data_IF_324343822112
#
_entry.id   IF_324343822112
#
_cell.length_a   1.000
_cell.length_b   1.000
_cell.length_c   1.000
_cell.angle_alpha   90.00
_cell.angle_beta   90.00
_cell.angle_gamma   90.00
#
_symmetry.space_group_name_H-M   'P 1'
#
loop_
_entity.id
_entity.type
_entity.pdbx_description
1 polymer ?
#
# COMPACT_ATOMS: atom_id res chain seq x y z
N UNK A 1 -10.73 -0.10 -12.19
CA UNK A 1 -8.81 0.01 -11.51
C UNK A 1 -8.60 -1.11 -12.47
N UNK A 2 -7.03 -1.17 -12.81
CA UNK A 2 -6.51 -2.47 -12.87
C UNK A 2 -5.57 -3.34 -12.07
N UNK A 3 -6.19 -4.42 -12.84
CA UNK A 3 -5.70 -4.92 -11.50
C UNK A 3 -4.61 -6.11 -11.69
N UNK A 4 -4.17 -6.13 -13.41
CA UNK A 4 -3.71 -7.46 -14.15
C UNK A 4 -2.81 -6.81 -15.02
N UNK A 5 -1.07 -6.90 -14.38
CA UNK A 5 -0.47 -6.26 -15.32
C UNK A 5 0.42 -7.24 -16.04
N UNK A 6 0.96 -6.99 -17.21
CA UNK A 6 2.20 -7.63 -17.71
C UNK A 6 3.20 -7.40 -17.52
N UNK A 7 4.59 -8.44 -17.28
CA UNK A 7 5.75 -7.89 -16.86
C UNK A 7 6.43 -6.88 -17.78
N UNK A 8 6.11 -6.52 -18.83
CA UNK A 8 6.55 -5.66 -19.47
C UNK A 8 6.24 -4.22 -18.82
N UNK A 9 5.01 -4.23 -18.15
CA UNK A 9 4.55 -2.80 -17.24
C UNK A 9 5.72 -2.75 -15.75
N UNK A 10 6.08 -4.09 -15.54
CA UNK A 10 6.63 -4.26 -14.31
C UNK A 10 7.48 -3.97 -14.03
N UNK A 11 8.84 -3.81 -15.39
CA UNK A 11 10.18 -3.70 -15.44
C UNK A 11 10.28 -2.35 -14.80
N UNK A 12 11.72 -2.39 -14.19
CA UNK A 12 12.28 -0.95 -13.36
C UNK A 12 11.35 -0.18 -12.73
N UNK A 13 10.28 -0.77 -11.97
CA UNK A 13 9.72 -0.39 -11.12
C UNK A 13 10.88 -0.56 -9.74
N UNK A 14 10.94 0.26 -8.52
CA UNK A 14 11.50 0.25 -7.02
C UNK A 14 11.62 -1.13 -6.69
N UNK A 15 12.64 -2.06 -6.84
CA UNK A 15 13.14 -3.48 -6.60
C UNK A 15 12.22 -4.27 -7.55
N UNK A 16 11.86 -3.98 -8.11
CA UNK A 16 11.26 -4.83 -9.56
C UNK A 16 12.82 -5.02 -10.35
N UNK A 17 13.21 -6.61 -11.00
CA UNK A 17 13.50 -6.83 -12.61
C UNK A 17 14.03 -6.01 -13.36
N UNK A 18 14.75 -5.56 -14.06
CA UNK A 18 14.75 -4.40 -15.16
C UNK A 18 14.70 -5.10 -16.42
N UNK A 19 14.09 -6.64 -16.60
CA UNK A 19 13.60 -7.14 -17.77
C UNK A 19 12.92 -8.17 -17.20
N UNK A 20 11.76 -7.91 -18.75
CA UNK A 20 10.61 -9.51 -18.64
C UNK A 20 10.87 -10.22 -18.23
N UNK A 21 12.09 -11.07 -18.08
CA UNK A 21 12.40 -11.95 -17.96
C UNK A 21 12.42 -12.54 -16.65
N UNK A 22 13.21 -11.32 -16.34
CA UNK A 22 13.51 -10.98 -14.44
C UNK A 22 12.36 -11.14 -13.70
N UNK A 23 10.96 -10.20 -14.27
CA UNK A 23 9.75 -10.31 -13.73
C UNK A 23 9.52 -11.93 -13.83
N UNK A 24 9.23 -12.67 -14.92
CA UNK A 24 8.26 -13.64 -14.91
C UNK A 24 9.27 -14.74 -13.87
N UNK A 25 10.90 -14.94 -14.16
CA UNK A 25 11.42 -15.67 -13.08
C UNK A 25 11.33 -15.16 -11.70
N UNK A 26 10.80 -14.24 -11.06
CA UNK A 26 10.56 -13.73 -9.75
C UNK A 26 8.95 -14.25 -9.43
N UNK A 27 8.39 -13.79 -10.87
CA UNK A 27 6.68 -14.46 -10.66
C UNK A 27 6.66 -15.22 -10.10
N UNK A 28 7.45 -16.54 -11.01
CA UNK A 28 7.40 -18.11 -10.44
C UNK A 28 7.75 -18.43 -9.34
N UNK A 29 9.35 -17.84 -8.96
CA UNK A 29 9.95 -17.99 -7.66
C UNK A 29 8.74 -17.85 -6.59
N UNK A 30 8.01 -16.60 -6.62
CA UNK A 30 6.87 -15.95 -5.61
C UNK A 30 5.73 -16.74 -5.43
N UNK A 31 4.97 -17.43 -6.78
CA UNK A 31 4.09 -17.84 -7.08
C UNK A 31 2.95 -16.99 -7.12
N UNK A 32 3.22 -16.09 -7.84
CA UNK A 32 2.14 -15.25 -7.98
C UNK A 32 0.82 -15.53 -8.65
N UNK A 33 -0.34 -15.14 -8.20
CA UNK A 33 -1.20 -15.31 -9.22
C UNK A 33 -1.34 -14.78 -10.71
N UNK A 34 -1.64 -15.26 -11.71
CA UNK A 34 -1.33 -15.40 -13.14
C UNK A 34 -2.44 -15.55 -13.81
N UNK A 35 -3.06 -14.81 -14.64
CA UNK A 35 -3.66 -15.75 -15.86
C UNK A 35 -3.14 -15.39 -17.51
N UNK A 36 -3.68 -15.92 -18.41
CA UNK A 36 -3.26 -15.45 -19.93
C UNK A 36 -3.71 -14.51 -20.24
N UNK A 37 -2.63 -13.49 -20.65
CA UNK A 37 -3.02 -12.30 -21.21
C UNK A 37 -4.29 -12.16 -22.19
N UNK A 38 -5.49 -11.18 -22.17
CA UNK A 38 -6.55 -10.97 -22.95
C UNK A 38 -6.19 -10.21 -24.01
N UNK A 39 -6.26 -10.27 -25.26
CA UNK A 39 -6.23 -9.49 -26.23
C UNK A 39 -5.01 -9.21 -27.10
N UNK A 40 -4.08 -10.16 -26.56
CA UNK A 40 -2.76 -10.43 -27.94
C UNK A 40 -2.84 -11.53 -28.44
N UNK A 41 -2.00 -11.54 -29.09
CA UNK A 41 -1.42 -12.61 -29.94
C UNK A 41 -0.38 -12.62 -29.21
N UNK A 42 -0.54 -14.31 -28.73
CA UNK A 42 0.79 -15.23 -27.82
C UNK A 42 0.47 -15.77 -26.68
N UNK A 43 1.22 -16.27 -26.09
CA UNK A 43 1.71 -17.23 -24.71
C UNK A 43 2.11 -15.76 -23.81
N UNK A 44 1.17 -15.21 -23.62
CA UNK A 44 1.79 -13.53 -22.20
C UNK A 44 0.97 -14.10 -21.27
N UNK A 45 1.69 -13.92 -20.39
CA UNK A 45 0.91 -13.93 -18.76
C UNK A 45 0.13 -12.28 -18.30
N UNK A 46 -0.42 -12.26 -17.24
CA UNK A 46 -0.68 -11.27 -16.90
C UNK A 46 -0.71 -11.46 -15.11
N UNK A 47 -0.19 -10.97 -14.20
CA UNK A 47 0.44 -11.17 -12.59
C UNK A 47 -1.13 -9.88 -12.20
N UNK A 48 -1.66 -10.77 -11.16
CA UNK A 48 -2.64 -9.92 -10.30
C UNK A 48 -1.79 -8.68 -9.33
N UNK A 49 -2.01 -7.59 -8.99
CA UNK A 49 -1.78 -6.69 -8.21
C UNK A 49 -1.75 -7.17 -6.97
N UNK A 50 -2.43 -7.77 -5.91
CA UNK A 50 -2.12 -8.37 -4.89
C UNK A 50 -0.83 -9.43 -4.69
N UNK A 51 -0.43 -9.87 -6.12
CA UNK A 51 0.68 -11.05 -6.11
C UNK A 51 1.97 -9.79 -5.83
N UNK A 52 2.12 -8.78 -5.65
CA UNK A 52 2.66 -7.62 -5.71
C UNK A 52 3.47 -7.60 -4.05
N UNK A 53 4.92 -6.44 -3.97
CA UNK A 53 4.76 -6.43 -2.51
C UNK A 53 3.92 -4.60 -2.31
N UNK A 54 4.01 -4.14 -0.72
CA UNK A 54 2.69 -3.30 -0.97
C UNK A 54 3.35 -2.32 -1.50
N UNK A 55 4.58 -1.99 -1.52
CA UNK A 55 5.21 -0.60 -1.86
C UNK A 55 4.57 -0.51 -3.38
N UNK A 56 4.86 -1.50 -4.23
CA UNK A 56 4.75 -1.34 -5.80
C UNK A 56 3.08 -1.51 -6.13
N UNK A 57 2.26 -2.37 -4.86
CA UNK A 57 1.22 -2.05 -5.35
C UNK A 57 0.69 -0.60 -4.82
N UNK A 58 1.00 0.29 -3.74
CA UNK A 58 1.28 1.81 -4.22
C UNK A 58 1.13 2.29 -5.27
N UNK A 59 2.36 2.08 -5.45
CA UNK A 59 2.97 2.67 -6.80
C UNK A 59 2.51 2.10 -8.35
N UNK A 60 1.57 1.29 -8.52
CA UNK A 60 0.70 1.31 -9.16
C UNK A 60 -0.81 1.54 -9.11
N UNK A 61 -1.44 1.85 -8.13
CA UNK A 61 -2.80 1.99 -7.13
C UNK A 61 -2.68 3.76 -6.96
N UNK A 62 -2.61 4.53 -7.88
CA UNK A 62 -3.01 6.58 -7.38
C UNK A 62 -3.67 6.08 -6.68
N UNK A 63 -4.80 5.71 -6.39
CA UNK A 63 -6.46 5.84 -5.88
C UNK A 63 -6.57 4.62 -5.08
N UNK A 64 -6.04 4.04 -3.69
CA UNK A 64 -6.26 3.26 -2.92
C UNK A 64 -8.20 3.06 -3.10
N UNK A 65 -8.79 1.76 -3.57
CA UNK A 65 -9.63 1.84 -3.38
C UNK A 65 -10.37 1.87 -1.86
N UNK A 66 -11.16 2.89 -1.30
CA UNK A 66 -11.55 2.90 -0.08
C UNK A 66 -11.96 1.18 0.26
N UNK A 67 -12.93 0.17 -0.48
CA UNK A 67 -13.26 -0.54 -0.13
C UNK A 67 -11.45 -1.55 0.37
N UNK A 68 -10.71 -1.75 0.18
CA UNK A 68 -9.65 -2.25 0.40
C UNK A 68 -9.17 -1.91 1.78
N UNK A 69 -9.34 -0.44 1.70
CA UNK A 69 -8.68 0.13 3.11
C UNK A 69 -10.01 -0.41 4.15
N UNK A 70 -11.38 -0.62 3.83
CA UNK A 70 -12.18 -1.19 4.62
C UNK A 70 -12.48 -2.37 5.38
N UNK A 71 -11.98 -3.55 4.72
CA UNK A 71 -11.68 -4.42 4.83
C UNK A 71 -10.97 -4.67 6.32
N UNK A 72 -10.07 -4.11 6.15
CA UNK A 72 -8.74 -4.49 7.27
C UNK A 72 -9.20 -3.34 8.13
N UNK A 73 -10.20 -1.73 8.20
CA UNK A 73 -10.81 -1.09 9.14
C UNK A 73 -11.65 -2.30 9.64
N UNK A 74 -12.43 -3.66 9.10
CA UNK A 74 -13.17 -4.14 10.09
C UNK A 74 -12.47 -4.93 11.13
N UNK A 75 -10.94 -5.30 11.31
CA UNK A 75 -10.49 -5.90 12.45
C UNK A 75 -9.87 -5.09 13.25
N UNK A 76 -10.24 -3.66 12.91
CA UNK A 76 -9.86 -2.62 14.45
C UNK A 76 -10.97 -2.99 15.39
N UNK A 77 -9.85 -2.13 16.83
CA UNK A 77 -10.98 -1.85 17.85
C UNK A 77 -11.37 -0.95 17.40
N UNK A 78 -13.00 -1.11 17.92
CA UNK A 78 -13.90 0.32 18.16
C UNK A 78 -13.55 1.64 18.00
N UNK A 79 -12.30 1.92 18.88
CA UNK A 79 -11.48 3.18 18.79
C UNK A 79 -10.64 3.61 17.99
N UNK A 80 -10.05 2.74 17.71
CA UNK A 80 -9.46 3.14 16.12
C UNK A 80 -9.96 3.03 14.80
N UNK A 81 -11.34 2.92 14.86
CA UNK A 81 -12.23 2.88 13.43
C UNK A 81 -12.72 4.49 13.51
N UNK A 82 -12.92 4.78 15.23
CA UNK A 82 -13.66 5.83 14.97
C UNK A 82 -12.53 7.07 14.64
N UNK A 83 -11.21 6.64 15.03
CA UNK A 83 -10.64 7.81 14.88
C UNK A 83 -10.30 7.72 13.51
N UNK A 84 -10.50 6.75 12.62
CA UNK A 84 -9.79 7.00 11.38
C UNK A 84 -11.50 8.13 10.52
N UNK A 85 -12.40 7.46 10.94
CA UNK A 85 -13.61 8.22 10.41
C UNK A 85 -13.49 9.56 10.82
N UNK A 86 -12.77 9.92 11.81
CA UNK A 86 -12.82 11.13 12.58
C UNK A 86 -11.66 12.03 11.54
N UNK A 87 -10.75 11.41 11.36
CA UNK A 87 -9.74 11.90 10.02
C UNK A 87 -10.06 12.20 8.69
N UNK A 88 -10.97 11.31 8.44
CA UNK A 88 -11.62 10.95 6.93
C UNK A 88 -12.55 12.65 7.06
N UNK A 89 -13.21 12.67 8.07
CA UNK A 89 -14.56 14.03 7.75
C UNK A 89 -13.75 15.55 8.50
N UNK A 90 -12.29 15.34 8.56
CA UNK A 90 -11.38 16.62 9.28
C UNK A 90 -11.06 16.76 7.79
N UNK A 91 -10.96 18.75 8.36
CA UNK A 91 -10.36 19.25 7.35
C UNK A 91 -8.77 19.84 7.61
N UNK A 92 -7.89 19.74 6.40
CA UNK A 92 -6.46 19.76 7.07
C UNK A 92 -5.87 20.91 8.05
N UNK A 93 -6.43 21.95 8.14
CA UNK A 93 -6.55 22.58 9.60
C UNK A 93 -6.19 22.22 10.70
N UNK A 94 -7.26 21.37 11.04
CA UNK A 94 -8.15 20.54 12.03
C UNK A 94 -6.71 19.34 12.16
N UNK A 95 -6.22 18.47 11.27
CA UNK A 95 -5.59 17.76 10.84
C UNK A 95 -3.86 18.17 11.62
N UNK A 96 -3.71 19.38 10.98
CA UNK A 96 -2.26 19.84 11.27
C UNK A 96 -2.50 20.25 12.43
N UNK A 97 -3.69 20.76 13.07
CA UNK A 97 -3.86 21.15 14.37
C UNK A 97 -3.14 20.03 15.98
N UNK A 98 -3.52 18.69 15.12
CA UNK A 98 -3.76 17.74 15.80
C UNK A 98 -2.55 17.04 15.87
N UNK A 99 -1.98 17.34 14.61
CA UNK A 99 -0.84 16.40 14.71
C UNK A 99 0.05 16.72 15.53
N UNK A 100 0.51 18.59 14.97
CA UNK A 100 1.63 19.31 15.77
C UNK A 100 0.95 19.21 17.90
N UNK A 101 0.12 18.80 17.67
CA UNK A 101 -0.47 18.81 19.14
C UNK A 101 -0.03 17.47 20.39
N UNK A 102 -0.13 16.23 19.06
CA UNK A 102 -0.01 14.72 19.37
C UNK A 102 1.82 14.71 19.29
N UNK A 103 2.49 15.47 18.58
CA UNK A 103 4.05 14.87 18.46
C UNK A 103 4.34 16.31 19.40
N UNK A 104 4.11 17.49 19.76
CA UNK A 104 4.29 18.14 20.93
C UNK A 104 4.39 17.49 22.60
N UNK A 105 3.29 16.71 22.64
CA UNK A 105 2.58 16.02 23.78
C UNK A 105 3.35 14.78 23.87
N UNK A 106 3.82 13.95 22.56
CA UNK A 106 4.50 12.56 22.18
C UNK A 106 5.94 13.23 22.79
N UNK A 107 6.48 13.88 22.28
CA UNK A 107 7.68 14.51 22.86
C UNK A 107 8.31 14.79 24.52
N UNK A 108 6.93 15.72 25.12
CA UNK A 108 7.24 16.03 26.50
C UNK A 108 6.76 14.55 26.97
N UNK A 109 6.50 13.84 26.62
CA UNK A 109 6.31 12.75 27.77
C UNK A 109 7.58 11.62 27.74
N UNK A 110 8.09 11.56 26.56
CA UNK A 110 9.90 11.20 26.07
C UNK A 110 10.32 11.37 27.15
N UNK A 111 10.61 13.25 27.01
CA UNK A 111 11.59 14.03 27.55
C UNK A 111 11.56 14.12 29.37
N UNK A 112 10.54 13.66 29.94
CA UNK A 112 9.94 13.92 30.88
C UNK A 112 10.42 11.98 31.66
N UNK A 113 10.22 11.42 30.33
CA UNK A 113 10.50 9.86 30.89
C UNK A 113 12.54 9.43 31.04
N UNK A 114 12.66 10.42 30.14
CA UNK A 114 14.95 10.41 30.64
C UNK A 114 15.08 11.09 30.94
N UNK A 115 14.42 11.43 32.37
CA UNK A 115 14.76 12.77 33.22
C UNK A 115 15.00 12.07 34.63
N UNK A 116 14.66 10.58 35.10
CA UNK A 116 14.34 9.81 35.59
C UNK A 116 15.25 8.49 35.87
N UNK A 117 16.35 8.44 35.41
CA UNK A 117 17.30 7.47 34.76
C UNK A 117 18.77 8.00 35.12
#
# INVERSE_FOLDING_TARGET
>A
MKEWYQSKELVGLSGFPATPQGVNKKAKAERWLRRKAQGIEGRAYEYHLFSFPTHIQLELCTVLPIEWVTSDLTQLSDDKRLFIQLILEADDALLNTLYNQVIHKGMESMCATTCHQ
#
